data_IF_445080515207
#
_entry.id   IF_445080515207
#
_cell.length_a   1.000
_cell.length_b   1.000
_cell.length_c   1.000
_cell.angle_alpha   90.00
_cell.angle_beta   90.00
_cell.angle_gamma   90.00
#
_symmetry.space_group_name_H-M   'P 1'
#
loop_
_entity.id
_entity.type
_entity.pdbx_description
1 polymer ?
#
# COMPACT_ATOMS: atom_id res chain seq x y z
N UNK A 1 -6.59 -11.23 14.36
CA UNK A 1 -5.48 -10.41 15.10
C UNK A 1 -5.51 -8.98 14.56
N UNK A 2 -5.23 -7.73 15.94
CA UNK A 2 -4.98 -6.72 15.63
C UNK A 2 -3.89 -6.16 14.96
N UNK A 3 -4.05 -4.93 14.41
CA UNK A 3 -2.43 -4.27 13.94
C UNK A 3 -3.13 -2.71 13.80
N UNK A 4 -1.72 -2.06 14.14
CA UNK A 4 -2.40 -0.47 13.84
C UNK A 4 -2.87 0.14 12.29
N UNK A 5 -2.57 -0.81 11.19
CA UNK A 5 -3.31 -0.71 10.28
C UNK A 5 -5.31 -0.94 10.59
N UNK A 6 -5.54 -1.86 11.24
CA UNK A 6 -6.72 -1.90 11.27
C UNK A 6 -7.72 -0.79 12.23
N UNK A 7 -6.84 -0.73 13.31
CA UNK A 7 -7.21 0.38 14.65
C UNK A 7 -6.74 1.90 14.56
N UNK A 8 -6.39 2.32 13.70
CA UNK A 8 -5.87 3.64 13.41
C UNK A 8 -5.71 3.92 11.85
N UNK A 9 -5.47 3.29 11.09
CA UNK A 9 -5.21 3.71 9.54
C UNK A 9 -5.62 2.75 8.56
N UNK A 10 -7.12 2.52 8.76
CA UNK A 10 -7.83 1.35 7.93
C UNK A 10 -8.12 1.66 6.93
N UNK A 11 -7.60 1.02 5.95
CA UNK A 11 -7.90 1.04 4.56
C UNK A 11 -9.17 1.09 3.78
N UNK A 12 -10.18 -0.11 4.61
CA UNK A 12 -11.60 0.39 3.85
C UNK A 12 -12.40 1.53 4.20
N UNK A 13 -12.54 2.47 3.39
CA UNK A 13 -13.54 3.56 3.95
C UNK A 13 -14.58 3.03 4.90
N UNK A 14 -14.89 3.92 5.67
CA UNK A 14 -16.09 3.98 7.05
C UNK A 14 -15.76 2.98 8.65
N UNK A 15 -14.82 2.27 8.50
CA UNK A 15 -14.09 1.87 9.60
C UNK A 15 -12.91 2.95 10.46
N UNK A 16 -12.45 3.76 10.53
CA UNK A 16 -12.13 4.40 11.16
C UNK A 16 -12.11 6.16 10.53
N UNK A 17 -12.74 7.10 11.70
CA UNK A 17 -13.12 8.25 11.08
C UNK A 17 -12.25 8.90 10.44
N UNK A 18 -10.81 9.31 11.05
CA UNK A 18 -9.86 9.73 10.56
C UNK A 18 -8.44 9.47 9.66
N UNK A 19 -8.91 8.33 9.02
CA UNK A 19 -8.19 7.29 8.56
C UNK A 19 -8.40 8.11 6.74
N UNK A 20 -7.44 8.28 6.37
CA UNK A 20 -7.14 8.59 4.61
C UNK A 20 -8.31 7.87 3.79
N UNK A 21 -8.82 6.58 3.84
CA UNK A 21 -9.49 5.91 3.18
C UNK A 21 -11.05 6.46 3.09
N UNK A 22 -11.25 7.44 3.92
CA UNK A 22 -12.46 7.90 4.09
C UNK A 22 -12.39 9.56 3.07
N UNK A 23 -11.22 10.30 2.64
CA UNK A 23 -11.01 11.59 2.17
C UNK A 23 -10.33 11.20 0.51
N UNK A 24 -10.77 10.05 -0.24
CA UNK A 24 -10.31 9.77 -1.20
C UNK A 24 -8.64 9.25 -1.20
N UNK A 25 -8.29 9.24 -0.40
CA UNK A 25 -6.70 8.53 -0.08
C UNK A 25 -6.01 9.49 -0.38
N UNK A 26 -6.82 11.07 0.34
CA UNK A 26 -6.03 12.47 -0.33
C UNK A 26 -4.53 11.83 0.48
N UNK A 27 -3.47 12.46 0.00
CA UNK A 27 -2.06 11.94 0.38
C UNK A 27 -2.13 12.26 2.05
N UNK A 28 -1.21 11.86 2.82
CA UNK A 28 -1.01 11.61 3.84
C UNK A 28 0.20 10.98 4.13
N UNK A 29 1.02 9.56 4.15
CA UNK A 29 2.17 9.00 3.27
C UNK A 29 1.47 8.51 2.11
N UNK A 30 2.98 9.36 1.05
CA UNK A 30 2.24 9.16 -0.50
C UNK A 30 2.33 7.66 -1.03
N UNK A 31 1.77 6.85 -1.80
CA UNK A 31 2.51 5.55 -2.38
C UNK A 31 3.78 5.85 -2.97
N UNK A 32 4.06 6.62 -3.40
CA UNK A 32 6.02 6.62 -3.74
C UNK A 32 6.85 6.50 -2.41
N UNK A 33 6.09 7.26 -1.54
CA UNK A 33 7.23 7.21 -0.52
C UNK A 33 7.41 5.68 0.18
N UNK A 34 6.22 5.30 0.07
CA UNK A 34 6.12 3.58 0.81
C UNK A 34 6.81 2.80 -0.29
N UNK A 35 7.02 2.81 -1.66
CA UNK A 35 7.42 2.11 -2.49
C UNK A 35 9.00 2.48 -2.33
N UNK A 36 9.32 4.00 -2.15
CA UNK A 36 10.95 4.63 -1.84
C UNK A 36 11.61 3.63 -0.73
N UNK A 37 10.63 3.65 0.31
CA UNK A 37 11.03 2.95 1.69
C UNK A 37 11.41 1.59 1.96
N UNK A 38 10.18 0.67 0.95
CA UNK A 38 10.55 -0.62 0.77
C UNK A 38 11.22 -0.89 0.31
N UNK A 39 11.78 -0.48 -0.71
CA UNK A 39 12.68 -0.29 -2.08
C UNK A 39 14.34 -0.18 -1.22
N UNK A 40 14.40 0.38 -0.30
CA UNK A 40 15.18 0.83 0.59
C UNK A 40 15.37 -0.42 1.66
N UNK A 41 14.71 -0.50 2.14
CA UNK A 41 14.16 -2.48 2.85
C UNK A 41 14.56 -3.44 2.18
N UNK A 42 14.47 -3.49 0.98
CA UNK A 42 15.10 -4.74 0.25
C UNK A 42 16.19 -4.43 -0.21
N UNK A 43 17.06 -3.62 -0.25
CA UNK A 43 18.18 -3.60 -1.17
C UNK A 43 18.96 -3.78 0.21
N UNK A 44 18.71 -3.44 1.57
CA UNK A 44 18.99 -3.49 3.13
C UNK A 44 19.19 -5.15 3.08
N UNK A 45 17.77 -6.31 3.14
CA UNK A 45 17.82 -7.34 2.96
C UNK A 45 18.67 -7.93 1.92
N UNK A 46 19.11 -7.97 0.86
CA UNK A 46 19.86 -7.93 -0.07
C UNK A 46 21.18 -7.84 0.16
N UNK A 47 21.42 -6.78 0.92
CA UNK A 47 23.24 -6.48 1.59
C UNK A 47 23.53 -7.50 2.56
N UNK A 48 22.49 -7.92 3.58
CA UNK A 48 22.47 -8.89 4.40
C UNK A 48 21.95 -10.50 4.37
N UNK A 49 21.62 -10.96 3.26
CA UNK A 49 21.18 -12.04 2.70
C UNK A 49 20.05 -12.42 3.68
N UNK A 50 18.97 -11.60 4.22
CA UNK A 50 17.85 -12.13 4.59
C UNK A 50 16.66 -12.10 4.01
N UNK A 51 15.99 -13.08 4.43
CA UNK A 51 14.57 -13.00 3.42
C UNK A 51 13.34 -12.40 3.91
N UNK A 52 13.16 -11.66 2.53
CA UNK A 52 12.11 -10.57 3.44
C UNK A 52 10.91 -11.09 2.01
N UNK A 53 10.57 -11.98 1.94
CA UNK A 53 10.03 -12.58 0.32
C UNK A 53 8.57 -11.63 0.36
N UNK A 54 7.50 -11.15 1.78
CA UNK A 54 6.70 -10.43 1.45
C UNK A 54 7.12 -8.65 1.34
N UNK A 55 8.07 -8.51 1.85
CA UNK A 55 8.76 -7.11 1.62
C UNK A 55 8.89 -6.77 -0.09
N UNK A 56 9.02 -7.86 -0.55
CA UNK A 56 9.39 -7.83 -2.41
C UNK A 56 7.70 -7.86 -2.99
N UNK A 57 6.90 -8.65 -2.57
CA UNK A 57 5.60 -8.40 -3.00
C UNK A 57 5.27 -7.81 -2.97
N UNK A 58 5.45 -7.02 -1.46
CA UNK A 58 4.60 -5.40 -1.12
C UNK A 58 5.43 -4.91 -2.26
N UNK A 59 6.39 -4.30 -2.37
CA UNK A 59 7.20 -3.63 -3.26
C UNK A 59 6.67 -3.46 -4.82
N UNK A 60 6.48 -4.63 -4.92
CA UNK A 60 6.02 -5.17 -6.68
C UNK A 60 4.66 -4.44 -6.36
N UNK A 61 3.68 -4.72 -5.44
CA UNK A 61 2.07 -4.17 -5.84
C UNK A 61 2.06 -2.39 -5.89
N UNK A 62 3.10 -1.52 -4.91
CA UNK A 62 3.54 -0.73 -4.70
C UNK A 62 3.83 0.01 -6.36
N UNK A 63 4.80 -0.48 -6.73
CA UNK A 63 5.06 -0.06 -7.99
C UNK A 63 4.14 0.01 -9.26
N UNK A 64 3.51 -1.34 -8.91
CA UNK A 64 2.22 -1.29 -10.04
C UNK A 64 1.45 0.09 -9.55
N UNK A 65 0.81 -0.03 -8.31
CA UNK A 65 -0.34 1.00 -8.33
C UNK A 65 0.28 2.68 -8.60
N UNK A 66 1.93 2.69 -8.40
CA UNK A 66 2.03 3.95 -9.26
C UNK A 66 2.37 3.68 -10.23
N UNK A 67 2.52 2.88 -11.43
CA UNK A 67 2.22 2.48 -12.65
C UNK A 67 0.55 3.05 -12.71
N UNK A 68 -0.32 2.95 -12.02
CA UNK A 68 -1.50 3.24 -12.29
C UNK A 68 -1.90 4.52 -12.17
N UNK A 69 -1.09 5.33 -11.60
CA UNK A 69 -1.42 6.78 -11.40
C UNK A 69 -1.59 6.84 -10.04
N UNK A 70 -1.38 6.28 -8.92
CA UNK A 70 -1.61 6.53 -7.71
C UNK A 70 -0.60 6.75 -7.02
N UNK A 71 0.90 7.08 -7.56
CA UNK A 71 1.88 7.93 -6.72
C UNK A 71 1.65 8.77 -5.81
N UNK A 72 0.66 9.22 -5.87
CA UNK A 72 0.38 10.88 -5.18
C UNK A 72 -0.63 10.64 -4.16
N UNK A 73 -1.40 9.19 -4.13
CA UNK A 73 -2.08 9.25 -2.97
C UNK A 73 -1.58 8.01 -1.49
N UNK A 74 -2.20 8.43 -0.93
CA UNK A 74 -2.00 8.12 0.46
C UNK A 74 -1.48 6.16 0.31
N UNK A 75 -0.70 5.75 0.55
CA UNK A 75 -0.53 4.45 0.31
C UNK A 75 -1.44 3.26 0.95
N UNK A 76 -2.25 3.05 1.99
CA UNK A 76 -3.66 3.00 1.70
C UNK A 76 -4.73 2.55 0.85
N UNK A 77 -4.39 3.34 -0.66
CA UNK A 77 -5.16 3.37 -1.26
C UNK A 77 -5.06 1.90 -2.33
N UNK A 78 -3.83 1.36 -1.88
CA UNK A 78 -3.50 -0.16 -2.36
C UNK A 78 -4.64 -1.32 -1.97
N UNK A 79 -5.78 -1.20 -0.74
CA UNK A 79 -6.77 -1.93 -0.59
C UNK A 79 -7.73 -1.55 -2.05
N UNK A 80 -8.12 -0.20 -2.28
CA UNK A 80 -9.24 -0.07 -3.65
C UNK A 80 -8.86 -0.52 -4.83
N UNK A 81 -7.23 -0.40 -4.68
CA UNK A 81 -6.93 -0.52 -6.46
C UNK A 81 -7.15 -2.45 -6.51
N UNK A 82 -6.31 -2.85 -5.47
CA UNK A 82 -6.74 -4.39 -5.25
C UNK A 82 -7.83 -5.25 -5.30
N UNK A 83 -8.82 -4.11 -4.30
CA UNK A 83 -10.42 -4.18 -4.93
C UNK A 83 -11.11 -4.49 -6.57
N UNK A 84 -10.87 -3.50 -6.79
CA UNK A 84 -10.55 -2.76 -8.08
C UNK A 84 -10.29 -4.26 -9.42
N UNK A 85 -8.97 -4.47 -9.33
CA UNK A 85 -8.08 -5.70 -10.30
C UNK A 85 -9.29 -6.51 -10.20
N UNK A 86 -9.29 -7.00 -9.10
CA UNK A 86 -10.25 -8.88 -8.78
C UNK A 86 -11.63 -8.50 -9.06
N UNK A 87 -12.28 -7.40 -9.79
CA UNK A 87 -13.79 -6.93 -10.06
C UNK A 87 -13.52 -7.31 -11.48
N UNK A 88 -12.30 -6.82 -12.39
CA UNK A 88 -12.60 -6.92 -13.82
C UNK A 88 -12.44 -8.35 -14.64
N UNK A 89 -12.14 -9.65 -13.57
CA UNK A 89 -12.60 -10.71 -14.46
C UNK A 89 -13.86 -11.36 -14.47
N UNK A 90 -15.40 -10.72 -13.55
CA UNK A 90 -16.00 -11.51 -14.34
C UNK A 90 -17.25 -10.77 -15.24
N UNK A 91 -16.54 -10.10 -16.02
CA UNK A 91 -17.39 -9.81 -17.27
C UNK A 91 -17.73 -10.20 -18.20
#
# INVERSE_FOLDING_TARGET
GQSWALTTYCPAPGCVPAAPSNRDYAPGFATALMAKDVGLAQAAAEATDSPTPLGGHALALYREAMEAGLEGKDFSVIFQWLAGKGRSDVA
#
